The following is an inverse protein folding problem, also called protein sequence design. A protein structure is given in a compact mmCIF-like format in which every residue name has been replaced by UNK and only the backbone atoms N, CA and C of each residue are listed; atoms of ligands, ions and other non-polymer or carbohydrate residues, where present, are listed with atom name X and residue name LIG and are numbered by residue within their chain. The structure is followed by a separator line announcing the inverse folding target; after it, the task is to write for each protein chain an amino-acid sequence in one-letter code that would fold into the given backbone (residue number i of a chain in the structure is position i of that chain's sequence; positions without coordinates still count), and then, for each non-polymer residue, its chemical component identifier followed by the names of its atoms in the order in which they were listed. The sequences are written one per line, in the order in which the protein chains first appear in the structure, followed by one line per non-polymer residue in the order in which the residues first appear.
data_IF_676105961406
#
_entry.id   IF_676105961406
#
_cell.length_a   1.000
_cell.length_b   1.000
_cell.length_c   1.000
_cell.angle_alpha   90.00
_cell.angle_beta   90.00
_cell.angle_gamma   90.00
#
_symmetry.space_group_name_H-M   'P 1'
#
loop_
_entity.id
_entity.type
_entity.pdbx_description
1 polymer ?
#
# COMPACT_ATOMS: atom_id res chain seq x y z
N UNK A 1 -0.20 -2.29 22.83
CA UNK A 1 0.12 -2.17 21.35
C UNK A 1 -0.54 -1.55 20.68
N UNK A 2 -0.68 -0.85 19.84
CA UNK A 2 -1.52 -0.05 19.08
C UNK A 2 -1.10 -0.45 17.72
N UNK A 3 -2.23 0.22 16.27
CA UNK A 3 -1.89 0.07 15.12
C UNK A 3 -1.28 1.38 14.94
N UNK A 4 -0.61 1.49 13.47
CA UNK A 4 -0.28 2.74 13.53
C UNK A 4 -1.04 3.26 11.72
N UNK A 5 -1.56 4.14 11.62
CA UNK A 5 -1.97 4.81 10.57
C UNK A 5 -1.36 5.65 9.83
N UNK A 6 -1.86 5.75 8.70
CA UNK A 6 -1.30 6.79 8.00
C UNK A 6 -1.84 7.29 6.84
N UNK A 7 -2.69 8.75 6.22
CA UNK A 7 -3.29 8.93 5.91
C UNK A 7 -2.65 9.41 4.40
N UNK A 8 -2.56 9.10 3.21
CA UNK A 8 -1.86 9.21 2.27
C UNK A 8 -2.98 9.42 0.94
N UNK A 9 -3.06 9.96 -0.40
CA UNK A 9 -3.65 10.54 -1.47
C UNK A 9 -3.11 9.56 -2.73
N UNK A 10 -4.01 8.78 -3.23
CA UNK A 10 -3.74 8.31 -4.27
C UNK A 10 -4.43 8.54 -5.37
N UNK A 11 -3.73 8.40 -6.73
CA UNK A 11 -4.40 9.40 -7.72
C UNK A 11 -3.80 7.86 -8.82
N UNK A 12 -5.10 7.67 -9.80
CA UNK A 12 -5.01 7.04 -10.81
C UNK A 12 -5.00 7.59 -12.26
N UNK A 13 -4.32 6.88 -12.92
CA UNK A 13 -3.96 7.15 -14.30
C UNK A 13 -5.06 8.34 -15.50
N UNK A 14 -6.40 7.96 -14.91
CA UNK A 14 -7.33 8.75 -15.41
C UNK A 14 -7.15 10.98 -14.21
N UNK A 15 -6.02 10.70 -13.34
CA UNK A 15 -5.97 12.46 -12.80
C UNK A 15 -6.73 12.10 -11.50
N UNK A 16 -8.34 11.26 -11.05
CA UNK A 16 -8.99 11.44 -10.68
C UNK A 16 -7.72 10.99 -9.19
N UNK A 17 -8.51 11.35 -7.80
CA UNK A 17 -7.70 11.11 -6.46
C UNK A 17 -8.37 10.64 -5.36
N UNK A 18 -7.67 9.93 -4.58
CA UNK A 18 -8.87 9.76 -3.10
C UNK A 18 -7.83 9.69 -2.00
N UNK A 19 -8.40 10.01 -0.93
CA UNK A 19 -7.33 10.16 0.43
C UNK A 19 -8.33 8.85 1.52
N UNK A 20 -7.20 8.24 1.92
CA UNK A 20 -7.27 6.72 2.17
C UNK A 20 -6.53 6.60 3.35
N UNK A 21 -6.96 6.25 4.79
CA UNK A 21 -6.23 5.85 5.83
C UNK A 21 -6.14 4.73 5.65
N UNK A 22 -4.45 4.36 5.46
CA UNK A 22 -3.92 3.11 5.55
C UNK A 22 -3.57 2.74 6.78
N UNK A 23 -3.37 1.22 7.40
CA UNK A 23 -3.08 0.98 8.28
C UNK A 23 -1.76 0.35 7.90
N UNK A 24 -0.56 0.46 8.70
CA UNK A 24 0.75 0.41 8.09
C UNK A 24 1.17 -1.41 8.87
N UNK A 25 1.33 -1.97 7.81
CA UNK A 25 1.25 -3.19 8.24
C UNK A 25 2.84 -4.27 7.51
N UNK A 26 4.06 -3.87 8.23
CA UNK A 26 4.73 -4.37 7.71
C UNK A 26 5.36 -5.48 7.88
N UNK A 27 4.26 -6.47 8.18
CA UNK A 27 4.37 -7.88 7.64
C UNK A 27 3.29 -8.07 6.62
N UNK A 28 2.55 -7.20 5.92
CA UNK A 28 2.37 -7.11 4.45
C UNK A 28 3.22 -6.72 3.74
N UNK A 29 3.17 -7.44 2.20
CA UNK A 29 3.98 -6.92 1.17
C UNK A 29 4.00 -6.29 0.35
N UNK A 30 3.10 -6.24 -0.15
CA UNK A 30 1.87 -5.27 -1.17
C UNK A 30 1.06 -4.28 -0.76
N UNK A 31 1.04 -3.00 -0.11
CA UNK A 31 0.11 -2.49 -0.37
C UNK A 31 -1.20 -2.57 -0.92
N UNK A 32 -2.48 -2.62 -0.20
CA UNK A 32 -3.80 -2.74 -0.47
C UNK A 32 -4.58 -1.47 -0.65
N UNK A 33 -5.53 -1.34 -1.86
CA UNK A 33 -6.48 -0.45 -2.16
C UNK A 33 -7.40 -1.21 -2.08
N UNK A 34 -8.60 -0.34 -1.19
CA UNK A 34 -9.95 -0.79 -1.40
C UNK A 34 -10.66 -1.05 -2.40
N UNK A 35 -11.43 -1.95 -2.69
CA UNK A 35 -12.70 -1.88 -3.79
C UNK A 35 -12.84 -0.97 -4.19
N UNK A 36 -13.62 -0.06 -3.41
CA UNK A 36 -14.21 1.16 -3.65
C UNK A 36 -13.51 2.67 -4.56
N UNK A 37 -12.53 2.18 -4.26
CA UNK A 37 -11.31 3.05 -4.17
C UNK A 37 -10.74 3.02 -5.27
N UNK A 38 -10.15 1.60 -5.64
CA UNK A 38 -9.68 1.24 -6.63
C UNK A 38 -10.52 1.24 -8.00
N UNK A 39 -12.15 1.16 -7.92
CA UNK A 39 -12.75 1.75 -8.92
C UNK A 39 -12.83 2.98 -9.34
N UNK A 40 -12.79 4.02 -7.92
CA UNK A 40 -12.80 5.55 -8.42
C UNK A 40 -11.67 5.60 -9.17
N UNK A 41 -10.67 5.26 -8.59
CA UNK A 41 -9.48 5.65 -9.24
C UNK A 41 -9.50 5.00 -10.26
N UNK A 42 -9.88 3.98 -10.89
CA UNK A 42 -10.05 3.72 -12.40
C UNK A 42 -9.07 2.76 -12.57
N UNK A 43 -8.62 2.10 -11.59
CA UNK A 43 -7.19 1.32 -11.66
C UNK A 43 -7.90 0.28 -12.44
N UNK A 44 -7.13 -0.41 -13.37
CA UNK A 44 -6.87 -1.42 -14.48
C UNK A 44 -6.23 -2.53 -13.65
N UNK A 45 -6.56 -3.57 -13.65
CA UNK A 45 -5.35 -4.94 -13.16
C UNK A 45 -4.12 -5.13 -14.48
N UNK A 46 -3.04 -5.20 -13.86
CA UNK A 46 -1.80 -4.92 -14.81
C UNK A 46 -1.13 -6.51 -14.67
N UNK A 47 -1.20 -7.49 -13.49
CA UNK A 47 -1.09 -8.75 -13.38
C UNK A 47 -1.83 -9.07 -12.53
N UNK A 48 -1.40 -10.61 -11.82
CA UNK A 48 -2.10 -11.47 -11.02
C UNK A 48 -1.33 -12.16 -10.14
N UNK A 49 -1.17 -12.00 -9.15
CA UNK A 49 -0.23 -12.42 -8.14
C UNK A 49 -0.72 -13.14 -7.05
N UNK A 50 -0.28 -14.74 -6.66
CA UNK A 50 -0.43 -15.41 -5.78
C UNK A 50 0.11 -14.93 -4.17
N UNK A 51 -0.36 -14.70 -3.04
CA UNK A 51 -0.38 -14.45 -1.81
C UNK A 51 -0.44 -15.38 -1.02
N UNK A 52 0.27 -15.63 0.24
CA UNK A 52 0.50 -16.94 1.27
C UNK A 52 -0.28 -15.62 2.29
N UNK A 53 -1.80 -16.25 2.95
CA UNK A 53 -2.13 -15.83 4.17
C UNK A 53 -1.71 -16.27 5.44
N UNK A 54 -1.78 -15.90 6.55
CA UNK A 54 -0.89 -16.23 7.46
C UNK A 54 -1.09 -17.20 8.40
N UNK A 55 -2.64 -18.20 7.42
CA UNK A 55 -2.73 -19.42 7.91
C UNK A 55 -2.14 -20.52 7.08
N UNK A 56 -1.49 -19.71 6.10
CA UNK A 56 -0.86 -20.39 4.98
C UNK A 56 -1.40 -20.70 3.28
N UNK A 57 -2.95 -20.24 3.84
CA UNK A 57 -2.88 -20.70 2.63
C UNK A 57 -3.02 -20.06 1.17
N UNK A 58 -3.10 -19.74 0.21
CA UNK A 58 -2.96 -18.88 -1.26
C UNK A 58 -3.73 -18.27 -1.80
N UNK A 59 -3.82 -17.47 -2.06
CA UNK A 59 -5.11 -16.63 -2.70
C UNK A 59 -4.14 -15.44 -3.81
N UNK A 60 -5.44 -15.66 -4.97
CA UNK A 60 -4.98 -14.99 -6.26
C UNK A 60 -5.78 -13.53 -5.99
N UNK A 61 -4.80 -12.02 -6.39
CA UNK A 61 -4.79 -11.07 -6.04
C UNK A 61 -4.79 -10.57 -7.67
N UNK A 62 -5.46 -9.65 -7.98
CA UNK A 62 -5.13 -8.57 -9.10
C UNK A 62 -4.27 -7.41 -9.01
N UNK A 63 -3.13 -7.20 -9.25
CA UNK A 63 -2.04 -6.38 -9.27
C UNK A 63 -2.07 -5.01 -9.96
N UNK A 64 -1.84 -3.79 -9.88
CA UNK A 64 -2.24 -2.56 -9.87
C UNK A 64 -1.16 -1.62 -9.83
N UNK A 65 -1.20 -0.26 -10.25
CA UNK A 65 -0.02 0.54 -9.47
C UNK A 65 -0.50 2.02 -10.02
N UNK A 66 -0.30 2.79 -8.93
CA UNK A 66 -0.78 4.25 -8.87
C UNK A 66 0.32 5.08 -8.00
N UNK A 67 0.19 6.60 -7.89
CA UNK A 67 0.81 7.14 -7.45
C UNK A 67 0.13 7.60 -6.23
N UNK A 68 1.06 7.16 -5.04
CA UNK A 68 0.76 7.25 -3.65
C UNK A 68 1.44 8.39 -3.21
N UNK A 69 0.83 9.72 -2.43
CA UNK A 69 1.37 10.81 -1.63
C UNK A 69 1.33 10.47 0.14
N UNK A 70 2.33 10.51 0.79
CA UNK A 70 1.99 10.29 2.27
C UNK A 70 2.48 11.13 2.35
N UNK A 71 2.94 12.14 4.07
CA UNK A 71 3.58 13.36 4.27
C UNK A 71 5.26 13.08 4.52
N UNK A 72 5.51 11.55 4.62
CA UNK A 72 6.54 11.27 4.55
C UNK A 72 7.52 11.04 3.13
N UNK A 73 6.64 10.74 1.83
CA UNK A 73 6.94 10.38 0.67
C UNK A 73 6.18 10.43 -0.20
N UNK A 74 6.29 10.55 -1.63
CA UNK A 74 5.51 10.28 -2.38
C UNK A 74 6.15 9.18 -3.70
N UNK A 75 5.58 8.69 -4.62
CA UNK A 75 5.53 7.89 -5.69
C UNK A 75 4.72 7.05 -6.32
N UNK A 76 5.26 6.30 -7.27
CA UNK A 76 4.28 5.37 -7.60
C UNK A 76 4.83 4.01 -7.03
N UNK A 77 4.11 3.35 -6.80
CA UNK A 77 4.01 1.79 -5.93
C UNK A 77 2.90 0.95 -6.53
N UNK A 78 3.45 -0.31 -6.72
CA UNK A 78 2.13 -1.78 -7.19
C UNK A 78 1.32 -1.51 -6.03
N UNK A 79 0.37 -2.06 -6.15
CA UNK A 79 -1.16 -1.91 -5.39
C UNK A 79 -1.96 -3.15 -5.69
N UNK A 80 -2.19 -4.02 -4.37
CA UNK A 80 -3.59 -5.41 -4.72
C UNK A 80 -5.11 -3.85 -5.19
N UNK A 81 -5.81 -4.68 -5.86
CA UNK A 81 -6.62 -4.17 -6.03
C UNK A 81 -7.63 -5.05 -4.95
N UNK A 82 -8.55 -4.35 -4.13
CA UNK A 82 -8.71 -4.90 -3.06
C UNK A 82 -10.36 -5.83 -2.95
N UNK A 83 -10.83 -6.56 -2.89
CA UNK A 83 -12.29 -7.05 -2.87
C UNK A 83 -13.10 -6.37 -1.80
N UNK A 84 -14.09 -6.70 -2.14
CA UNK A 84 -15.23 -5.79 -1.00
C UNK A 84 -14.55 -6.41 0.74
N UNK A 85 -14.78 -5.55 0.82
CA UNK A 85 -14.61 -5.97 2.77
C UNK A 85 -13.00 -5.34 2.98
N UNK A 86 -12.09 -5.20 1.44
CA UNK A 86 -10.78 -5.65 2.19
C UNK A 86 -10.49 -4.10 3.11
N UNK A 87 -9.39 -4.36 3.33
CA UNK A 87 -9.51 -2.66 4.43
C UNK A 87 -8.29 -1.87 3.57
N UNK A 88 -7.59 -0.52 3.73
CA UNK A 88 -6.31 -0.09 3.37
C UNK A 88 -5.05 -0.82 4.22
N UNK A 89 -4.41 -1.22 3.63
CA UNK A 89 -3.12 -1.64 4.03
C UNK A 89 -1.69 -1.09 3.34
N UNK A 90 -0.96 -1.12 4.50
CA UNK A 90 0.36 0.03 3.57
C UNK A 90 1.47 -1.29 3.80
N UNK A 91 2.15 -1.55 2.40
CA UNK A 91 2.95 -2.84 2.77
C UNK A 91 4.32 -2.10 2.59
N UNK A 92 5.56 -3.20 2.58
CA UNK A 92 6.58 -3.33 2.98
C UNK A 92 7.15 -2.60 1.65
N UNK A 93 6.84 -3.06 0.51
CA UNK A 93 7.23 -2.94 -0.97
C UNK A 93 7.46 -1.00 -0.85
N UNK A 94 5.94 -1.12 -1.03
CA UNK A 94 5.68 0.70 -0.60
C UNK A 94 6.56 1.65 -0.10
N UNK A 95 6.94 0.84 1.30
CA UNK A 95 7.67 1.49 2.14
C UNK A 95 9.39 1.70 1.82
N UNK A 96 9.68 0.78 1.12
CA UNK A 96 10.72 0.84 0.55
C UNK A 96 11.37 1.40 -1.01
N UNK A 97 10.54 1.40 -1.45
CA UNK A 97 10.06 2.39 -2.75
C UNK A 97 10.50 3.65 -2.09
N UNK A 98 9.47 4.00 -0.78
CA UNK A 98 9.94 5.46 -0.32
C UNK A 98 11.01 5.64 0.50
N UNK A 99 11.67 4.81 0.89
CA UNK A 99 12.57 4.84 1.61
C UNK A 99 12.21 5.04 3.16
N UNK A 100 11.33 4.51 3.41
CA UNK A 100 10.51 4.75 5.16
C UNK A 100 10.90 3.25 5.56
N UNK A 101 11.13 3.62 7.10
CA UNK A 101 10.49 1.86 7.62
C UNK A 101 10.01 2.29 9.18
N UNK A 102 8.89 1.75 9.47
CA UNK A 102 8.32 1.82 10.23
C UNK A 102 8.94 1.87 11.72
N UNK A 103 8.73 2.83 12.87
CA UNK A 103 9.64 2.63 14.05
C UNK A 103 8.36 2.71 14.84
N UNK A 104 8.31 1.12 15.41
CA UNK A 104 7.33 0.48 16.21
C UNK A 104 6.71 1.40 16.86
N UNK A 105 7.64 1.68 18.04
CA UNK A 105 7.58 2.18 19.39
C UNK A 105 6.80 3.42 19.24
N UNK A 106 7.19 4.19 18.52
CA UNK A 106 6.63 5.85 18.07
C UNK A 106 5.65 5.90 17.14
N UNK A 107 5.44 4.66 16.92
CA UNK A 107 4.59 4.68 15.17
C UNK A 107 4.31 5.98 14.07
N UNK A 108 5.81 5.87 14.07
CA UNK A 108 6.04 6.79 13.01
C UNK A 108 6.45 6.58 11.78
N UNK A 109 6.34 6.76 10.78
CA UNK A 109 7.71 6.23 9.45
C UNK A 109 8.42 7.32 9.61
N UNK A 110 9.78 6.59 9.14
CA UNK A 110 11.11 7.61 9.37
C UNK A 110 11.94 7.06 8.11
N UNK A 111 12.47 7.97 7.86
CA UNK A 111 13.32 7.91 6.19
C UNK A 111 14.57 6.87 6.86
N UNK A 112 14.48 5.62 6.22
CA UNK A 112 15.61 4.46 6.39
C UNK A 112 16.87 4.80 5.30
N UNK A 113 18.11 4.27 6.11
CA UNK A 113 19.36 4.13 5.36
C UNK A 113 19.35 3.67 3.92
N UNK A 114 19.37 4.18 2.89
CA UNK A 114 19.37 3.91 1.57
C UNK A 114 20.85 3.20 0.85
N UNK A 115 21.01 2.32 1.07
CA UNK A 115 22.31 2.21 0.35
C UNK A 115 22.53 2.11 -1.19
N UNK A 116 22.98 2.24 -1.88
CA UNK A 116 23.58 1.96 -3.22
C UNK A 116 24.91 1.51 -3.50
N UNK A 117 24.47 0.33 -3.60
CA UNK A 117 25.13 -1.13 -3.89
C UNK A 117 26.35 -0.97 -2.82
#
# INVERSE_FOLDING_TARGET
MGVTYVEGVLTGPTGKHATVRFWVDSGATYTLVPHDVSKTLDLAPKRTVAFTLADGTTIERAVSECHLALPEGEGHTPVILGEAGDEALLGVVTLEIFGLILHPFERTLEPMRMLLA
#
